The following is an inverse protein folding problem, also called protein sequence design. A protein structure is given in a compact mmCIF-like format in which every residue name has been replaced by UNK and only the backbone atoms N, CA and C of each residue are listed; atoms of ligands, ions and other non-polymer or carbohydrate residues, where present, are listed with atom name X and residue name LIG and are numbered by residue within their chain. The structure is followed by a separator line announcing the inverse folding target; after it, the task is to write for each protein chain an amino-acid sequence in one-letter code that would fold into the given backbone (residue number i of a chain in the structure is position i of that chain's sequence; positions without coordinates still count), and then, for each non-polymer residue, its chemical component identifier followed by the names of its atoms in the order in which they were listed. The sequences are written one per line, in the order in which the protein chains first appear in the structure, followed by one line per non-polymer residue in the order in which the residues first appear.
data_IF_453574731166
#
_entry.id   IF_453574731166
#
_cell.length_a   1.000
_cell.length_b   1.000
_cell.length_c   1.000
_cell.angle_alpha   90.00
_cell.angle_beta   90.00
_cell.angle_gamma   90.00
#
_symmetry.space_group_name_H-M   'P 1'
#
loop_
_entity.id
_entity.type
_entity.pdbx_description
1 polymer ?
#
# COMPACT_ATOMS: atom_id res chain seq x y z
N UNK A 1 -58.53 -1.31 -31.81
CA UNK A 1 -57.99 -1.08 -31.13
C UNK A 1 -56.10 -1.38 -31.45
N UNK A 2 -55.49 -0.57 -30.74
CA UNK A 2 -54.17 -0.83 -30.73
C UNK A 2 -52.86 -1.89 -30.58
N UNK A 3 -51.93 -1.68 -30.57
CA UNK A 3 -50.99 -3.20 -31.77
C UNK A 3 -50.23 -4.32 -31.23
N UNK A 4 -49.84 -5.20 -31.37
CA UNK A 4 -49.13 -6.21 -30.34
C UNK A 4 -47.66 -5.58 -30.59
N UNK A 5 -47.38 -5.89 -29.49
CA UNK A 5 -45.82 -4.96 -29.03
C UNK A 5 -44.86 -5.91 -29.26
N UNK A 6 -43.69 -5.13 -30.10
CA UNK A 6 -42.49 -5.23 -29.63
C UNK A 6 -41.49 -6.21 -29.66
N UNK A 7 -40.86 -6.27 -30.59
CA UNK A 7 -39.80 -7.10 -30.99
C UNK A 7 -38.36 -5.80 -30.71
N UNK A 8 -37.64 -6.46 -29.71
CA UNK A 8 -36.14 -5.86 -29.27
C UNK A 8 -35.53 -6.24 -30.34
N UNK A 9 -34.68 -5.54 -31.79
CA UNK A 9 -33.68 -5.56 -31.70
C UNK A 9 -32.10 -4.94 -30.77
N UNK A 10 -31.84 -6.37 -30.58
CA UNK A 10 -30.42 -6.27 -29.92
C UNK A 10 -29.74 -5.82 -31.00
N UNK A 11 -29.49 -4.47 -31.07
CA UNK A 11 -27.93 -4.00 -31.53
C UNK A 11 -26.36 -4.39 -31.61
N UNK A 12 -26.15 -5.49 -32.22
CA UNK A 12 -24.72 -6.18 -31.81
C UNK A 12 -23.88 -4.77 -31.97
N UNK A 13 -22.99 -4.76 -30.81
CA UNK A 13 -22.32 -3.44 -30.52
C UNK A 13 -20.64 -3.69 -31.20
N UNK A 14 -20.54 -3.61 -32.65
CA UNK A 14 -19.30 -3.51 -33.52
C UNK A 14 -18.26 -3.03 -32.72
N UNK A 15 -17.46 -4.27 -32.36
CA UNK A 15 -15.97 -3.84 -31.75
C UNK A 15 -14.85 -3.50 -32.30
N UNK A 16 -14.10 -2.39 -32.54
CA UNK A 16 -13.20 -1.70 -33.01
C UNK A 16 -11.79 -2.23 -32.54
N UNK A 17 -11.05 -2.89 -33.42
CA UNK A 17 -9.59 -3.44 -32.80
C UNK A 17 -8.74 -2.53 -33.01
N UNK A 18 -8.25 -1.98 -31.91
CA UNK A 18 -7.32 -0.86 -31.85
C UNK A 18 -5.67 -1.59 -31.86
N UNK A 19 -5.12 -1.25 -33.51
CA UNK A 19 -3.79 -1.38 -32.91
C UNK A 19 -2.60 -0.92 -33.01
N UNK A 20 -2.06 -0.83 -31.71
CA UNK A 20 -1.08 0.64 -31.12
C UNK A 20 -0.13 -0.28 -31.89
N UNK A 21 0.86 -0.05 -32.21
CA UNK A 21 1.91 0.58 -33.06
C UNK A 21 3.29 1.38 -32.08
N UNK A 22 3.72 0.77 -31.65
CA UNK A 22 4.72 1.00 -30.93
C UNK A 22 6.36 1.52 -31.87
N UNK A 23 6.35 2.56 -31.92
CA UNK A 23 7.66 3.30 -32.28
C UNK A 23 8.41 4.00 -31.49
N UNK A 24 9.22 2.61 -31.28
CA UNK A 24 10.23 3.27 -30.79
C UNK A 24 11.93 3.98 -31.30
N UNK A 25 11.41 5.17 -30.29
CA UNK A 25 12.29 6.21 -30.18
C UNK A 25 13.36 6.10 -29.45
N UNK A 26 14.76 5.43 -28.72
CA UNK A 26 15.75 5.69 -27.77
C UNK A 26 16.22 7.11 -27.93
N UNK A 27 15.51 7.82 -27.04
CA UNK A 27 15.95 9.06 -26.12
C UNK A 27 17.08 8.67 -25.19
N UNK A 28 18.26 8.84 -25.06
CA UNK A 28 18.90 8.67 -24.33
C UNK A 28 19.63 9.79 -23.48
N UNK A 29 18.33 10.24 -22.64
CA UNK A 29 18.16 11.31 -21.73
C UNK A 29 18.54 10.68 -20.55
N UNK A 30 19.18 11.61 -19.75
CA UNK A 30 19.85 11.30 -18.59
C UNK A 30 18.20 12.03 -17.58
N UNK A 31 17.99 10.20 -17.22
CA UNK A 31 17.22 10.36 -16.12
C UNK A 31 17.60 11.31 -14.64
N UNK A 32 17.56 12.27 -14.59
CA UNK A 32 17.40 12.91 -13.24
C UNK A 32 16.19 12.05 -12.26
N UNK A 33 16.99 11.04 -11.50
CA UNK A 33 16.66 10.21 -10.58
C UNK A 33 15.56 11.31 -10.05
N UNK A 34 14.08 10.80 -10.20
CA UNK A 34 13.13 11.70 -10.52
C UNK A 34 13.35 11.20 -8.39
N UNK A 35 13.37 11.91 -7.56
CA UNK A 35 13.92 11.35 -6.29
C UNK A 35 12.28 11.05 -5.54
N UNK A 36 12.19 9.90 -5.52
CA UNK A 36 10.99 9.25 -5.33
C UNK A 36 10.80 9.23 -3.17
N UNK A 37 11.33 10.18 -2.90
CA UNK A 37 11.81 10.30 -1.70
C UNK A 37 10.91 11.37 -0.98
N UNK A 38 9.81 11.56 -1.74
CA UNK A 38 8.41 12.47 -1.08
C UNK A 38 7.42 11.90 -0.39
N UNK A 39 7.78 10.40 -0.39
CA UNK A 39 6.72 9.32 0.19
C UNK A 39 7.76 9.79 1.82
N UNK A 40 7.48 10.64 2.46
CA UNK A 40 7.69 10.80 3.57
C UNK A 40 7.43 9.36 4.33
N UNK A 41 8.74 9.06 4.77
CA UNK A 41 8.39 7.49 5.81
C UNK A 41 7.70 7.64 6.81
N UNK A 42 6.30 7.28 7.29
CA UNK A 42 5.67 6.97 8.16
C UNK A 42 6.74 7.02 9.55
N UNK A 43 6.75 8.41 9.84
CA UNK A 43 7.46 8.29 11.29
C UNK A 43 6.40 7.53 12.48
N UNK A 44 6.91 6.23 13.02
CA UNK A 44 6.76 5.86 13.73
C UNK A 44 6.96 6.24 15.05
N UNK A 45 5.84 7.06 15.78
CA UNK A 45 6.72 7.13 17.25
C UNK A 45 5.68 7.48 18.48
N UNK A 46 6.25 7.22 19.96
CA UNK A 46 5.02 7.39 20.67
C UNK A 46 4.46 8.26 20.85
N UNK A 47 4.54 9.51 20.68
CA UNK A 47 3.83 11.37 20.78
C UNK A 47 3.09 11.28 20.18
N UNK A 48 3.19 10.17 18.82
CA UNK A 48 2.15 10.39 17.55
C UNK A 48 1.05 9.88 17.72
N UNK A 49 -0.46 11.04 17.84
CA UNK A 49 -1.55 9.75 18.05
C UNK A 49 -1.77 9.19 16.32
N UNK A 50 -2.19 8.08 16.16
CA UNK A 50 -2.46 7.69 14.89
C UNK A 50 -4.39 7.39 14.95
N UNK A 51 -4.71 7.51 13.57
CA UNK A 51 -6.15 7.47 13.14
C UNK A 51 -6.50 5.56 13.16
N UNK A 52 -7.32 5.80 13.57
CA UNK A 52 -7.93 3.86 13.51
C UNK A 52 -7.77 4.02 11.83
N UNK A 53 -7.59 2.81 11.65
CA UNK A 53 -6.60 2.19 10.12
C UNK A 53 -5.78 2.91 9.45
N UNK A 54 -5.10 3.59 10.52
CA UNK A 54 -4.02 4.12 9.74
C UNK A 54 -3.07 2.87 9.71
N UNK A 55 -2.67 2.72 8.16
CA UNK A 55 -1.33 1.63 7.20
C UNK A 55 -0.05 2.47 7.36
N UNK A 56 0.50 1.41 7.77
CA UNK A 56 2.31 1.57 7.77
C UNK A 56 2.38 0.16 7.19
N UNK A 57 3.27 0.36 5.72
CA UNK A 57 3.84 -0.62 5.25
C UNK A 57 4.95 -1.29 5.53
N UNK A 58 4.53 -2.59 6.27
CA UNK A 58 5.43 -3.44 6.40
C UNK A 58 4.71 -4.22 8.41
N UNK A 59 4.17 -2.95 8.73
CA UNK A 59 3.79 -3.07 10.08
C UNK A 59 1.99 -3.43 9.87
N UNK A 60 1.31 -3.08 9.23
CA UNK A 60 -0.07 -3.01 9.23
C UNK A 60 -0.76 -1.92 9.72
N UNK A 61 -2.03 -2.06 9.59
CA UNK A 61 -2.93 -1.12 10.35
C UNK A 61 -3.40 -1.06 11.54
N UNK A 62 -3.27 0.28 12.15
CA UNK A 62 -3.20 0.73 13.23
C UNK A 62 -4.90 0.94 13.93
N UNK A 63 -5.26 0.13 15.03
CA UNK A 63 -6.41 -0.09 15.73
C UNK A 63 -6.55 0.91 17.15
N UNK A 64 -7.07 2.09 16.61
CA UNK A 64 -6.82 3.45 17.63
C UNK A 64 -7.46 2.52 18.73
N UNK A 65 -8.71 1.36 18.99
CA UNK A 65 -8.81 1.24 20.91
C UNK A 65 -7.81 -0.09 21.05
N UNK A 66 -7.33 -0.91 20.82
CA UNK A 66 -6.29 -1.37 20.95
C UNK A 66 -4.27 -1.00 20.74
N UNK A 67 -4.71 0.41 20.93
CA UNK A 67 -3.47 1.10 20.43
C UNK A 67 -2.20 0.20 19.95
N UNK A 68 -2.72 -0.34 18.96
CA UNK A 68 -1.41 -1.40 18.36
C UNK A 68 -1.51 -1.67 16.87
N UNK A 69 -0.48 -2.10 15.94
CA UNK A 69 -0.69 -2.49 14.77
C UNK A 69 -1.06 -4.18 14.48
N UNK A 70 -1.95 -4.36 13.07
CA UNK A 70 -2.34 -5.04 13.12
C UNK A 70 -2.04 -5.72 11.42
N UNK A 71 -2.07 -6.97 11.26
CA UNK A 71 -2.18 -7.37 9.90
C UNK A 71 -3.72 -6.83 8.75
N UNK A 72 -4.85 -6.76 9.56
CA UNK A 72 -6.23 -6.82 8.78
C UNK A 72 -6.27 -5.14 9.59
N UNK A 73 -7.60 -4.37 8.53
CA UNK A 73 -8.06 -2.92 9.23
C UNK A 73 -9.03 -3.77 10.19
N UNK A 74 -9.43 -2.73 10.65
CA UNK A 74 -10.35 -2.40 11.81
C UNK A 74 -11.63 -3.29 11.62
N UNK A 75 -12.43 -3.87 11.80
CA UNK A 75 -13.91 -4.21 11.58
C UNK A 75 -13.80 -4.81 10.16
N UNK A 76 -12.42 -5.08 9.47
CA UNK A 76 -12.92 -6.60 8.39
C UNK A 76 -13.68 -7.50 8.41
N UNK A 77 -14.55 -7.51 7.68
CA UNK A 77 -15.64 -8.74 7.56
C UNK A 77 -14.59 -9.77 6.70
N UNK A 78 -14.23 -11.35 7.45
CA UNK A 78 -14.22 -12.23 6.46
C UNK A 78 -15.08 -13.04 5.78
N UNK A 79 -15.31 -13.30 4.08
CA UNK A 79 -16.98 -12.83 3.56
C UNK A 79 -16.74 -15.11 3.85
N UNK A 80 -15.87 -15.64 4.27
CA UNK A 80 -15.87 -16.91 4.83
C UNK A 80 -16.58 -17.65 5.86
N UNK A 81 -16.08 -16.74 6.85
CA UNK A 81 -17.05 -17.30 8.24
C UNK A 81 -17.96 -16.08 8.95
N UNK A 82 -18.04 -14.88 8.05
CA UNK A 82 -18.95 -13.91 8.51
C UNK A 82 -18.50 -13.06 9.49
N UNK A 83 -17.16 -13.01 10.01
CA UNK A 83 -16.70 -12.71 11.63
C UNK A 83 -15.92 -11.52 10.95
N UNK A 84 -16.05 -10.39 11.90
CA UNK A 84 -15.74 -9.17 11.88
C UNK A 84 -13.91 -9.15 12.72
N UNK A 85 -13.00 -9.01 12.43
CA UNK A 85 -11.42 -8.47 12.72
C UNK A 85 -10.99 -7.55 13.89
N UNK A 86 -11.14 -7.55 15.04
CA UNK A 86 -10.40 -6.58 15.46
C UNK A 86 -9.59 -6.91 16.48
N UNK A 87 -8.17 -6.02 16.69
CA UNK A 87 -7.31 -6.72 17.65
C UNK A 87 -6.89 -7.62 17.65
N UNK A 88 -6.52 -8.03 16.69
CA UNK A 88 -5.80 -9.85 16.68
C UNK A 88 -7.03 -10.72 16.76
N UNK A 89 -8.00 -10.84 17.05
CA UNK A 89 -9.16 -11.41 16.72
C UNK A 89 -10.50 -11.79 16.16
N UNK A 90 -11.34 -12.56 16.08
CA UNK A 90 -12.02 -13.22 15.01
C UNK A 90 -13.58 -12.38 16.12
N UNK A 91 -14.70 -11.66 15.64
CA UNK A 91 -15.79 -11.47 15.84
C UNK A 91 -17.24 -11.70 15.62
N UNK A 92 -18.26 -12.29 15.71
CA UNK A 92 -19.38 -12.50 15.29
C UNK A 92 -20.23 -10.66 14.78
N UNK A 93 -19.56 -9.87 15.39
CA UNK A 93 -20.14 -8.75 15.16
C UNK A 93 -18.89 -7.58 15.04
N UNK A 94 -19.47 -6.69 14.16
CA UNK A 94 -18.54 -5.20 14.31
C UNK A 94 -18.06 -5.11 15.94
N UNK A 95 -16.75 -4.79 15.80
CA UNK A 95 -16.36 -4.29 17.41
C UNK A 95 -16.91 -2.21 17.12
N UNK A 96 -17.57 -2.41 18.67
CA UNK A 96 -17.98 -1.13 18.24
C UNK A 96 -17.64 0.40 19.31
N UNK A 97 -15.84 0.52 19.19
CA UNK A 97 -15.17 1.58 19.84
C UNK A 97 -15.32 2.86 19.53
N UNK A 98 -15.85 4.26 19.96
CA UNK A 98 -15.57 5.65 19.66
C UNK A 98 -14.32 5.98 19.65
N UNK A 99 -13.15 5.28 20.18
CA UNK A 99 -11.60 5.46 19.87
C UNK A 99 -11.48 5.70 18.19
N UNK A 100 -11.45 6.92 17.52
CA UNK A 100 -11.02 7.40 16.29
C UNK A 100 -9.90 7.80 16.27
N UNK A 101 -8.96 8.08 17.31
CA UNK A 101 -7.37 8.21 17.09
C UNK A 101 -6.70 7.90 18.66
N UNK A 102 -5.93 7.21 19.06
CA UNK A 102 -4.82 7.41 20.20
C UNK A 102 -3.40 7.14 20.06
N UNK A 103 -2.64 7.40 21.03
CA UNK A 103 -0.85 7.22 21.00
C UNK A 103 -0.89 5.52 20.70
N UNK A 104 0.05 4.77 20.36
CA UNK A 104 0.12 3.65 20.39
C UNK A 104 1.16 3.60 22.02
N UNK A 105 1.14 2.11 22.41
CA UNK A 105 2.00 1.56 23.07
C UNK A 105 3.31 1.38 22.82
N UNK A 106 3.95 1.46 23.96
CA UNK A 106 5.99 1.02 23.46
C UNK A 106 6.39 0.46 23.44
N UNK A 107 5.34 -0.90 23.71
CA UNK A 107 5.64 -2.41 23.07
C UNK A 107 5.38 -2.38 21.84
N UNK A 108 3.92 -1.98 21.42
CA UNK A 108 3.57 -2.46 19.83
C UNK A 108 4.12 -0.98 19.32
N UNK A 109 4.33 0.30 19.46
CA UNK A 109 5.59 1.06 18.47
C UNK A 109 6.55 0.11 18.50
N UNK A 110 7.37 -0.30 19.47
CA UNK A 110 8.55 -1.30 18.76
C UNK A 110 8.56 -2.28 18.14
N UNK A 111 7.48 -3.15 18.22
CA UNK A 111 7.29 -3.86 17.68
C UNK A 111 6.80 -3.74 15.80
N UNK A 112 5.77 -2.76 15.99
CA UNK A 112 5.58 -1.83 14.42
C UNK A 112 6.59 -1.81 13.87
N UNK A 113 7.93 -0.88 14.88
CA UNK A 113 8.97 -0.25 14.05
C UNK A 113 10.04 -1.73 13.58
N UNK A 114 9.94 -3.05 14.17
CA UNK A 114 10.79 -3.68 13.68
C UNK A 114 10.05 -4.18 12.62
N UNK A 115 8.81 -4.20 12.73
CA UNK A 115 8.36 -4.95 11.36
C UNK A 115 8.65 -3.93 10.41
N UNK A 116 8.68 -2.84 10.31
CA UNK A 116 8.35 -1.53 9.28
C UNK A 116 10.05 -1.76 8.83
N UNK A 117 10.74 -2.10 9.77
CA UNK A 117 12.41 -2.16 8.97
C UNK A 117 13.10 -3.28 8.19
N UNK A 118 12.41 -4.30 9.04
CA UNK A 118 12.32 -5.52 8.15
C UNK A 118 11.75 -5.29 6.64
N UNK A 119 10.93 -4.84 6.32
CA UNK A 119 9.52 -4.67 5.12
C UNK A 119 10.31 -3.89 4.15
N UNK A 120 11.86 -2.73 4.76
CA UNK A 120 12.32 -1.97 3.68
C UNK A 120 13.50 -2.75 3.45
N UNK A 121 13.76 -2.19 1.87
CA UNK A 121 14.68 -3.14 0.94
C UNK A 121 15.92 -2.18 1.92
N UNK A 122 16.82 -2.83 2.68
CA UNK A 122 18.10 -2.37 2.98
C UNK A 122 18.60 -2.36 1.68
N UNK A 123 19.26 -1.00 1.30
CA UNK A 123 20.22 -0.57 0.20
C UNK A 123 21.74 -0.69 1.24
N UNK A 124 21.85 -2.07 1.03
CA UNK A 124 23.22 -2.82 0.98
C UNK A 124 24.13 -2.00 0.17
N UNK A 125 25.26 -1.03 0.60
CA UNK A 125 25.61 -0.58 -0.75
C UNK A 125 26.71 -1.47 -0.40
N UNK A 126 26.56 -1.85 -2.24
CA UNK A 126 27.95 -2.67 -2.09
C UNK A 126 28.89 -2.21 -2.33
N UNK A 127 30.21 -2.35 -1.31
CA UNK A 127 31.55 -2.01 -1.56
C UNK A 127 32.11 -2.70 -2.96
N UNK A 128 32.34 -2.37 -3.94
CA UNK A 128 33.37 -2.86 -4.74
C UNK A 128 33.02 -2.03 -6.28
N UNK A 129 33.95 -1.28 -6.40
CA UNK A 129 35.29 -1.38 -6.98
C UNK A 129 35.93 -0.39 -6.90
N UNK A 130 37.25 0.29 -6.04
CA UNK A 130 38.05 0.62 -6.31
C UNK A 130 39.42 0.63 -7.14
N UNK A 131 38.56 1.22 -8.71
CA UNK A 131 39.75 0.86 -9.38
C UNK A 131 40.29 1.64 -9.97
N UNK A 132 41.37 2.48 -9.42
CA UNK A 132 42.49 3.40 -9.61
C UNK A 132 43.26 2.49 -11.16
N UNK A 133 43.13 3.26 -11.83
CA UNK A 133 44.01 3.38 -13.13
C UNK A 133 44.18 4.73 -13.88
N UNK A 134 45.49 5.31 -14.09
CA UNK A 134 46.00 6.38 -14.16
C UNK A 134 45.64 6.87 -15.59
N UNK A 135 45.64 8.43 -15.32
CA UNK A 135 45.70 9.09 -16.86
C UNK A 135 47.31 8.79 -16.92
N UNK A 136 47.56 8.60 -18.19
CA UNK A 136 48.86 9.54 -19.31
C UNK A 136 48.29 9.45 -20.34
N UNK A 137 48.37 10.28 -20.65
CA UNK A 137 48.40 11.02 -22.37
C UNK A 137 49.54 10.98 -23.13
N UNK A 138 49.62 11.02 -24.08
CA UNK A 138 50.59 11.37 -25.27
C UNK A 138 50.00 11.79 -26.48
#
# INVERSE_FOLDING_TARGET
MNPPGGSHSFALRKSRHIRLVLLGTVAAGAIPACNESSYQRPVLRADLAYPNNFHVQGAGFYHAHFRAWFHRPYNQLDPQTGQYFAGGLWFPSPHQSIANMSKPTPEALRQAQALHAASQPSNRGGFGRSSSFRSFGS
#
